data_IF_558965835142
#
_entry.id   IF_558965835142
#
_cell.length_a   1.000
_cell.length_b   1.000
_cell.length_c   1.000
_cell.angle_alpha   90.00
_cell.angle_beta   90.00
_cell.angle_gamma   90.00
#
_symmetry.space_group_name_H-M   'P 1'
#
loop_
_entity.id
_entity.type
_entity.pdbx_description
1 polymer ?
#
# COMPACT_ATOMS: atom_id res chain seq x y z
N UNK A 1 -20.23 15.16 -11.92
CA UNK A 1 -20.08 14.78 -10.44
C UNK A 1 -19.52 14.73 -9.52
N UNK A 2 -19.69 15.67 -8.35
CA UNK A 2 -18.48 15.21 -7.27
C UNK A 2 -18.60 16.68 -6.97
N UNK A 3 -18.07 16.15 -5.35
CA UNK A 3 -17.59 17.57 -4.13
C UNK A 3 -16.37 18.47 -4.63
N UNK A 4 -16.14 19.75 -4.79
CA UNK A 4 -15.61 20.42 -4.70
C UNK A 4 -14.01 20.19 -3.78
N UNK A 5 -13.21 19.55 -4.39
CA UNK A 5 -11.44 19.72 -3.11
C UNK A 5 -11.25 21.21 -3.38
N UNK A 6 -11.00 21.42 -1.95
CA UNK A 6 -10.09 22.53 -1.55
C UNK A 6 -8.61 22.38 -1.29
N UNK A 7 -8.44 22.72 -2.36
CA UNK A 7 -6.79 22.72 -3.05
C UNK A 7 -6.00 24.17 -2.46
N UNK A 8 -4.70 24.09 -2.95
CA UNK A 8 -3.68 25.27 -2.89
C UNK A 8 -3.64 25.62 -4.54
N UNK A 9 -2.66 26.72 -4.78
CA UNK A 9 -2.25 26.99 -5.71
C UNK A 9 -1.37 25.92 -6.49
N UNK A 10 -0.72 24.99 -5.98
CA UNK A 10 0.10 23.94 -6.63
C UNK A 10 -0.83 22.48 -6.87
N UNK A 11 -2.08 22.73 -6.12
CA UNK A 11 -2.88 21.39 -6.43
C UNK A 11 -2.98 20.04 -5.44
N UNK A 12 -2.14 20.84 -4.14
CA UNK A 12 -2.60 19.93 -3.13
C UNK A 12 -3.64 20.57 -2.14
N UNK A 13 -4.61 19.65 -1.44
CA UNK A 13 -5.38 20.26 -0.37
C UNK A 13 -4.64 20.88 0.78
N UNK A 14 -5.64 22.28 1.01
CA UNK A 14 -5.89 23.43 1.54
C UNK A 14 -5.27 23.04 3.04
N UNK A 15 -4.66 22.01 3.61
CA UNK A 15 -4.45 22.60 4.85
C UNK A 15 -2.93 21.63 5.17
N UNK A 16 -2.31 21.53 6.55
CA UNK A 16 -1.56 20.76 6.60
C UNK A 16 -1.24 19.76 6.65
N UNK A 17 -0.43 18.74 5.97
CA UNK A 17 -0.24 17.39 5.90
C UNK A 17 0.18 16.92 7.48
N UNK A 18 -0.29 15.15 7.51
CA UNK A 18 -0.46 15.04 6.75
C UNK A 18 -1.85 14.81 5.99
N UNK A 19 -2.11 14.68 4.30
CA UNK A 19 -3.20 14.25 4.28
C UNK A 19 -4.03 12.96 4.03
N UNK A 20 -3.38 11.75 4.41
CA UNK A 20 -3.58 10.60 4.38
C UNK A 20 -2.43 9.99 5.49
N UNK A 21 -2.78 9.27 6.31
CA UNK A 21 -2.38 7.96 7.38
C UNK A 21 -3.22 7.11 7.15
N UNK A 22 -2.15 6.06 7.93
CA UNK A 22 -2.54 4.37 8.20
C UNK A 22 -2.36 4.49 9.56
N UNK A 23 -3.22 3.68 10.81
CA UNK A 23 -3.53 4.03 12.15
C UNK A 23 -4.30 2.80 12.50
N UNK A 24 -3.54 2.55 13.93
CA UNK A 24 -3.67 1.04 14.08
C UNK A 24 -4.66 1.78 16.07
N UNK A 25 -5.98 1.37 15.98
CA UNK A 25 -6.60 1.39 16.86
C UNK A 25 -6.89 0.03 18.04
N UNK A 26 -7.03 0.53 18.74
CA UNK A 26 -7.18 -0.48 20.21
C UNK A 26 -8.78 -0.51 20.02
N UNK A 27 -9.71 -1.45 20.03
CA UNK A 27 -11.32 -1.23 19.58
C UNK A 27 -11.81 -1.39 21.41
N UNK A 28 -10.61 -1.88 22.29
CA UNK A 28 -11.59 -1.79 23.78
C UNK A 28 -11.59 -0.35 24.30
N UNK A 29 -9.83 0.66 24.10
CA UNK A 29 -9.77 1.79 25.01
C UNK A 29 -10.52 2.96 23.68
N UNK A 30 -10.47 3.01 22.37
CA UNK A 30 -10.17 3.82 21.38
C UNK A 30 -9.28 4.32 20.87
N UNK A 31 -7.68 4.12 21.64
CA UNK A 31 -6.81 5.04 21.65
C UNK A 31 -6.20 4.77 20.02
N UNK A 32 -5.56 5.16 19.66
CA UNK A 32 -4.46 5.08 18.52
C UNK A 32 -3.24 4.74 19.15
N UNK A 33 -2.87 3.35 19.08
CA UNK A 33 -1.87 2.78 18.81
C UNK A 33 -0.66 3.50 18.70
N UNK A 34 -0.70 3.56 17.05
CA UNK A 34 0.24 4.44 16.26
C UNK A 34 -0.98 4.96 14.98
N UNK A 35 0.16 5.80 14.29
CA UNK A 35 -0.07 6.95 13.45
C UNK A 35 0.84 7.12 12.42
N UNK A 36 0.63 6.74 11.36
CA UNK A 36 2.19 7.08 9.85
C UNK A 36 1.54 7.70 9.12
N UNK A 37 2.22 8.71 8.35
CA UNK A 37 1.56 9.34 7.17
C UNK A 37 1.15 7.88 6.15
N UNK A 38 0.24 7.81 4.98
CA UNK A 38 0.01 6.89 3.98
C UNK A 38 0.23 7.57 2.37
N UNK A 39 1.08 7.36 2.10
CA UNK A 39 1.68 8.10 0.69
C UNK A 39 2.25 8.92 0.76
N UNK A 40 2.86 9.14 -0.70
CA UNK A 40 3.98 10.65 -0.96
C UNK A 40 3.33 11.08 -1.96
N UNK A 41 3.75 12.70 -2.39
CA UNK A 41 3.63 13.05 -3.19
C UNK A 41 5.62 13.16 -3.84
N UNK A 42 6.01 12.53 -4.72
CA UNK A 42 7.80 12.33 -5.25
C UNK A 42 8.19 13.71 -5.46
N UNK A 43 7.36 14.61 -6.00
CA UNK A 43 7.56 15.81 -6.24
C UNK A 43 7.67 16.89 -5.17
N UNK A 44 7.10 16.62 -3.67
CA UNK A 44 7.41 17.18 -2.79
C UNK A 44 8.71 16.56 -1.78
N UNK A 45 8.84 15.36 -2.18
CA UNK A 45 9.99 14.40 -1.33
C UNK A 45 10.84 15.23 -2.10
N UNK A 46 11.22 15.41 -3.34
CA UNK A 46 12.13 16.06 -4.02
C UNK A 46 12.59 16.60 -3.42
N UNK A 47 11.78 17.96 -3.11
CA UNK A 47 12.38 19.02 -2.47
C UNK A 47 12.43 19.31 -0.88
N UNK A 48 12.64 18.02 -0.67
CA UNK A 48 12.96 18.13 1.14
C UNK A 48 11.87 18.13 1.99
N UNK A 49 10.49 18.26 1.40
CA UNK A 49 9.55 17.86 2.35
C UNK A 49 9.25 16.43 2.90
N UNK A 50 8.82 16.28 4.15
CA UNK A 50 9.32 14.34 4.45
C UNK A 50 7.57 13.98 3.80
N UNK A 51 7.05 12.97 3.60
CA UNK A 51 5.81 12.04 3.56
C UNK A 51 5.04 12.77 4.01
N UNK A 52 4.09 13.49 2.90
CA UNK A 52 2.89 14.20 3.31
C UNK A 52 1.67 13.00 3.31
N UNK A 53 1.56 11.83 3.07
CA UNK A 53 0.58 11.19 2.84
C UNK A 53 -0.36 11.62 1.30
N UNK A 54 -1.20 10.86 0.77
CA UNK A 54 -2.42 11.11 -0.15
C UNK A 54 -3.60 11.11 0.35
N UNK A 55 -4.30 11.51 -0.59
CA UNK A 55 -5.65 11.27 -0.16
C UNK A 55 -5.70 9.65 -0.53
N UNK A 56 -6.28 8.75 0.17
CA UNK A 56 -6.39 7.51 0.61
C UNK A 56 -8.04 6.80 -0.19
N UNK A 57 -7.86 5.78 -0.85
CA UNK A 57 -9.13 5.20 -1.33
C UNK A 57 -8.46 3.86 -1.23
N UNK A 58 -9.75 3.05 -0.12
CA UNK A 58 -9.27 1.60 -0.52
C UNK A 58 -9.16 0.97 1.56
N UNK A 59 -8.98 -0.05 1.75
CA UNK A 59 -9.25 -0.92 2.60
C UNK A 59 -7.09 -1.43 2.89
N UNK A 60 -6.80 -1.89 4.13
CA UNK A 60 -5.70 -2.93 4.54
C UNK A 60 -6.25 -4.45 4.19
N UNK A 61 -5.60 -5.23 4.41
CA UNK A 61 -5.62 -6.41 5.07
C UNK A 61 -4.64 -6.71 5.97
N UNK A 62 -4.66 -7.25 7.02
CA UNK A 62 -4.00 -7.94 8.16
C UNK A 62 -3.89 -9.19 7.92
N UNK A 63 -2.60 -9.84 7.97
CA UNK A 63 -1.99 -11.36 8.19
C UNK A 63 -2.11 -11.19 9.58
N UNK A 64 -2.10 -12.87 10.14
CA UNK A 64 -1.86 -13.70 11.55
C UNK A 64 -0.48 -13.36 11.69
N UNK A 65 0.83 -12.80 10.72
CA UNK A 65 1.82 -12.69 10.35
C UNK A 65 2.28 -11.85 10.98
N UNK A 66 1.21 -10.54 11.17
CA UNK A 66 1.99 -9.35 11.74
C UNK A 66 2.04 -8.69 10.78
N UNK A 67 1.82 -8.54 9.62
CA UNK A 67 1.87 -8.23 8.34
C UNK A 67 0.63 -7.26 8.02
N UNK A 68 0.60 -5.99 7.81
CA UNK A 68 -0.44 -4.83 6.77
C UNK A 68 0.01 -5.00 5.65
N UNK A 69 -0.95 -5.35 4.90
CA UNK A 69 -0.70 -4.70 3.13
C UNK A 69 -1.41 -4.13 2.93
N UNK A 70 -1.76 -2.84 1.90
CA UNK A 70 -2.47 -1.82 1.37
C UNK A 70 -1.83 -1.04 0.32
N UNK A 71 -2.64 -0.61 -0.46
CA UNK A 71 -2.33 0.35 -1.44
C UNK A 71 -2.78 1.49 -1.67
N UNK A 72 -3.89 2.18 -1.63
CA UNK A 72 -4.83 3.03 -1.14
C UNK A 72 -4.59 4.57 -1.49
N UNK A 73 -3.26 4.53 -2.35
CA UNK A 73 -2.31 5.82 -2.42
C UNK A 73 -2.55 6.55 -3.61
N UNK A 74 -1.97 7.98 -3.98
CA UNK A 74 -1.93 8.59 -5.12
C UNK A 74 -0.57 7.75 -5.33
N UNK A 75 0.29 7.34 -5.43
CA UNK A 75 1.62 7.13 -5.72
C UNK A 75 1.96 5.63 -6.08
N UNK A 76 0.67 5.01 -6.37
CA UNK A 76 0.45 3.67 -7.04
C UNK A 76 1.59 2.56 -6.61
N UNK A 77 2.01 3.11 -5.53
CA UNK A 77 2.48 1.70 -4.38
C UNK A 77 1.33 1.32 -3.32
N UNK A 78 2.18 -0.21 -3.63
CA UNK A 78 1.55 -1.40 -2.21
C UNK A 78 2.84 -1.55 -1.83
N UNK A 79 1.97 -1.55 -0.13
CA UNK A 79 3.23 -1.34 1.05
C UNK A 79 2.92 -2.47 1.70
N UNK A 80 3.68 -3.03 2.25
CA UNK A 80 3.81 -3.96 3.62
C UNK A 80 4.49 -3.08 4.80
N UNK A 81 3.57 -3.17 6.26
CA UNK A 81 3.81 -2.57 7.10
C UNK A 81 3.95 -3.63 8.37
N UNK A 82 4.20 -3.22 9.66
CA UNK A 82 4.55 -4.03 10.31
C UNK A 82 3.08 -3.72 11.12
N UNK A 83 2.44 -4.45 12.02
CA UNK A 83 1.57 -4.11 12.63
C UNK A 83 1.63 -3.43 13.97
N UNK A 84 2.22 -3.88 14.22
CA UNK A 84 2.85 -3.28 16.03
C UNK A 84 3.44 -2.26 15.72
N UNK A 85 4.29 -1.25 15.01
CA UNK A 85 4.56 -0.58 15.07
C UNK A 85 4.45 0.71 14.12
N UNK A 86 4.02 -0.32 13.01
CA UNK A 86 3.59 0.68 11.68
C UNK A 86 4.88 0.93 10.90
N UNK A 87 6.39 0.51 11.06
CA UNK A 87 6.79 0.70 10.32
C UNK A 87 6.73 0.07 8.68
N UNK A 88 6.83 0.87 7.81
CA UNK A 88 6.73 -0.04 6.51
C UNK A 88 8.19 -0.78 5.94
N UNK A 89 8.09 -2.24 5.54
CA UNK A 89 8.64 -2.82 5.82
C UNK A 89 9.12 -3.52 4.29
N UNK A 90 8.34 -2.89 3.40
CA UNK A 90 8.37 -3.53 2.01
C UNK A 90 7.24 -2.30 1.20
N UNK A 91 7.70 -2.10 -0.05
CA UNK A 91 6.83 -1.56 -0.79
C UNK A 91 7.28 -1.97 -3.04
N UNK A 92 6.53 -2.17 -3.57
CA UNK A 92 6.36 -2.15 -4.65
C UNK A 92 5.22 -0.95 -6.05
N UNK A 93 5.23 -0.75 -7.11
CA UNK A 93 4.65 -0.20 -7.84
C UNK A 93 3.59 -0.82 -8.17
N UNK A 94 2.56 -0.27 -8.65
CA UNK A 94 1.60 -1.16 -9.48
C UNK A 94 1.54 -0.64 -10.43
N UNK A 95 0.93 -1.44 -11.28
CA UNK A 95 0.67 -0.56 -13.05
C UNK A 95 -0.65 0.22 -12.98
N UNK A 96 -1.38 0.43 -12.26
CA UNK A 96 -2.21 1.47 -11.95
C UNK A 96 -2.44 1.80 -10.61
N UNK A 97 -3.40 2.48 -10.35
CA UNK A 97 -3.94 2.98 -8.94
C UNK A 97 -4.25 1.47 -7.99
N UNK A 98 -4.02 1.32 -6.47
CA UNK A 98 -4.30 0.64 -5.84
C UNK A 98 -5.71 0.63 -4.92
N UNK A 99 -6.65 1.23 -5.53
CA UNK A 99 -7.77 1.16 -4.31
C UNK A 99 -9.03 0.38 -3.91
N UNK A 100 -8.34 -0.73 -4.54
CA UNK A 100 -9.21 -1.87 -3.85
C UNK A 100 -8.20 -2.88 -2.42
N UNK A 101 -9.00 -3.21 -1.20
CA UNK A 101 -9.31 -3.87 -0.04
C UNK A 101 -7.76 -5.00 -0.87
N UNK A 102 -6.72 -5.17 -0.37
CA UNK A 102 -6.24 -6.39 -0.72
C UNK A 102 -7.04 -7.96 -0.74
N UNK A 103 -6.56 -8.56 -1.02
CA UNK A 103 -7.15 -10.37 -0.22
C UNK A 103 -6.11 -11.59 -0.33
N UNK A 104 -5.65 -12.05 0.66
CA UNK A 104 -4.87 -12.93 1.07
C UNK A 104 -5.53 -14.66 0.35
N UNK A 105 -4.98 -15.16 0.24
CA UNK A 105 -5.13 -16.71 -0.07
C UNK A 105 -3.76 -17.88 -0.33
N UNK A 106 -4.33 -18.95 -0.15
CA UNK A 106 -3.31 -19.67 0.09
C UNK A 106 -3.59 -21.19 -1.30
N UNK A 107 -2.57 -21.54 -2.05
CA UNK A 107 -2.13 -22.20 -3.18
C UNK A 107 -1.34 -22.91 -3.08
N UNK A 108 -1.71 -24.68 -3.18
CA UNK A 108 -0.25 -25.81 -3.25
C UNK A 108 0.55 -25.45 -2.01
N UNK A 109 -0.03 -24.73 -0.53
CA UNK A 109 1.12 -23.98 0.60
C UNK A 109 1.73 -23.53 0.38
N UNK A 110 1.53 -22.23 -0.38
CA UNK A 110 1.84 -21.33 -1.02
C UNK A 110 0.66 -20.11 -0.44
N UNK A 111 1.24 -18.67 0.14
CA UNK A 111 0.54 -17.91 0.22
C UNK A 111 0.61 -16.71 -0.67
N UNK A 112 -0.42 -16.06 -0.81
CA UNK A 112 -0.28 -15.23 -2.23
C UNK A 112 -1.17 -13.87 -1.11
N UNK A 113 -0.43 -12.79 -1.25
CA UNK A 113 -1.40 -11.35 -1.34
C UNK A 113 -1.58 -10.50 -3.02
N UNK A 114 -3.02 -10.59 -2.92
CA UNK A 114 -3.61 -10.45 -4.52
C UNK A 114 -4.40 -8.82 -4.40
N UNK A 115 -3.86 -7.89 -5.07
CA UNK A 115 -4.76 -6.56 -5.53
C UNK A 115 -4.96 -6.28 -6.65
N UNK A 116 -6.22 -6.06 -7.13
CA UNK A 116 -6.85 -5.45 -8.50
C UNK A 116 -6.32 -4.00 -8.50
N UNK A 117 -5.52 -3.61 -8.94
CA UNK A 117 -4.99 -2.25 -9.79
C UNK A 117 -6.08 -2.43 -10.92
N UNK A 118 -6.71 -1.05 -10.47
CA UNK A 118 -7.50 -0.27 -11.83
C UNK A 118 -7.58 1.09 -11.51
N UNK A 119 -7.58 1.53 -12.84
CA UNK A 119 -7.62 3.37 -12.76
C UNK A 119 -8.25 3.96 -13.34
N UNK A 120 -7.90 4.95 -14.05
CA UNK A 120 -9.11 6.08 -14.88
C UNK A 120 -9.50 6.97 -14.25
N UNK A 121 -9.53 7.46 -13.13
CA UNK A 121 -10.20 8.27 -12.24
C UNK A 121 -8.61 9.01 -11.65
N UNK A 122 -9.35 10.48 -11.58
CA UNK A 122 -8.09 11.42 -10.96
C UNK A 122 -6.85 11.55 -11.62
N UNK A 123 -6.84 10.93 -12.87
CA UNK A 123 -5.68 11.97 -13.80
C UNK A 123 -4.35 10.59 -13.80
N UNK A 124 -4.83 9.23 -12.77
CA UNK A 124 -4.17 8.12 -13.00
C UNK A 124 -4.34 7.21 -14.54
N UNK A 125 -3.31 6.64 -14.84
CA UNK A 125 -3.47 6.06 -16.09
C UNK A 125 -4.87 4.44 -15.85
N UNK A 126 -5.44 4.60 -16.91
CA UNK A 126 -6.69 3.65 -17.52
C UNK A 126 -6.00 2.69 -17.61
N UNK A 127 -6.62 1.58 -16.93
CA UNK A 127 -6.72 -0.11 -17.18
C UNK A 127 -7.26 -0.61 -15.94
N UNK A 128 -6.67 -2.19 -16.29
CA UNK A 128 -7.22 -3.29 -14.58
C UNK A 128 -5.87 -4.19 -14.49
N UNK A 129 -5.54 -4.53 -13.71
CA UNK A 129 -4.57 -5.63 -13.56
C UNK A 129 -4.64 -6.24 -12.41
N UNK A 130 -5.04 -7.65 -12.14
CA UNK A 130 -4.96 -8.88 -11.07
C UNK A 130 -3.19 -8.52 -10.65
N UNK A 131 -2.72 -8.34 -9.53
CA UNK A 131 -1.37 -8.54 -8.84
C UNK A 131 -1.32 -9.22 -8.34
N UNK A 132 -0.58 -10.40 -8.16
CA UNK A 132 -0.25 -11.33 -7.16
C UNK A 132 0.64 -10.84 -6.34
N UNK A 133 1.79 -11.31 -5.05
CA UNK A 133 2.36 -11.09 -4.57
C UNK A 133 2.81 -12.15 -3.81
N UNK A 134 3.99 -13.14 -3.76
CA UNK A 134 4.17 -14.15 -2.52
C UNK A 134 5.68 -14.17 -3.09
N UNK A 135 6.19 -14.78 -1.55
CA UNK A 135 7.78 -14.94 -1.38
C UNK A 135 7.86 -16.04 -2.55
N UNK A 136 9.16 -15.74 -2.94
CA UNK A 136 10.32 -17.53 -3.97
C UNK A 136 9.34 -18.31 -3.72
N UNK A 137 9.27 -19.38 -4.45
CA UNK A 137 8.78 -20.93 -4.52
C UNK A 137 10.25 -20.98 -3.70
N UNK A 138 10.49 -21.83 -2.05
CA UNK A 138 11.75 -22.58 -2.13
C UNK A 138 11.51 -23.89 -2.87
N UNK A 139 12.43 -24.37 -3.59
CA UNK A 139 12.90 -25.60 -4.23
C UNK A 139 12.50 -26.72 -3.43
N UNK A 140 11.73 -27.82 -3.18
CA UNK A 140 11.55 -28.46 -2.23
C UNK A 140 13.43 -29.33 -1.66
N UNK A 141 14.04 -28.88 -0.96
CA UNK A 141 15.25 -29.59 -0.74
C UNK A 141 16.37 -28.05 -0.21
N UNK A 142 16.11 -27.33 -0.16
CA UNK A 142 16.85 -25.89 -0.22
C UNK A 142 16.46 -25.11 1.16
N UNK A 143 17.73 -25.51 2.40
CA UNK A 143 17.74 -25.29 3.48
C UNK A 143 18.27 -23.87 3.58
N UNK A 144 17.74 -22.95 5.02
CA UNK A 144 17.46 -21.79 5.46
C UNK A 144 17.90 -20.34 4.53
N UNK A 145 16.61 -19.91 4.04
CA UNK A 145 17.86 -18.37 3.11
C UNK A 145 16.59 -17.51 3.81
N UNK A 146 16.94 -17.01 4.75
CA UNK A 146 16.93 -15.61 5.81
C UNK A 146 18.30 -14.47 4.40
N UNK A 147 17.50 -13.91 3.91
CA UNK A 147 18.59 -13.08 3.22
C UNK A 147 18.08 -13.19 1.68
N UNK A 148 17.04 -14.08 0.87
CA UNK A 148 17.01 -13.39 -0.56
C UNK A 148 16.02 -12.81 -0.58
N UNK A 149 16.31 -11.91 -1.75
CA UNK A 149 15.41 -10.61 -2.39
C UNK A 149 13.90 -11.15 -2.54
N UNK A 150 13.22 -9.95 -2.57
CA UNK A 150 11.65 -10.20 -2.52
C UNK A 150 11.59 -10.10 -4.39
N UNK A 151 11.00 -11.63 -5.09
CA UNK A 151 11.27 -11.80 -6.25
C UNK A 151 10.28 -10.59 -6.76
N UNK A 152 10.78 -10.12 -7.85
CA UNK A 152 9.86 -9.10 -9.07
C UNK A 152 8.19 -10.37 -9.20
N UNK A 153 7.40 -9.12 -9.04
CA UNK A 153 5.76 -9.58 -9.23
C UNK A 153 5.59 -10.25 -10.48
N UNK A 154 4.97 -11.23 -10.47
CA UNK A 154 4.71 -12.00 -11.60
C UNK A 154 3.41 -11.92 -12.26
N UNK A 155 2.92 -11.14 -13.36
CA UNK A 155 1.66 -11.22 -13.68
C UNK A 155 1.44 -12.32 -14.33
N UNK A 156 0.13 -12.44 -13.77
CA UNK A 156 -0.77 -13.75 -14.37
C UNK A 156 -1.68 -13.06 -15.14
N UNK A 157 -1.59 -13.87 -16.70
CA UNK A 157 -1.92 -13.32 -17.52
C UNK A 157 -3.31 -14.10 -17.46
#
# INVERSE_FOLDING_TARGET
>A
GGFRRWLDKEGYPAIKPPWGTLNAVDLNTGEIKWKVPLGEYPELTARGIPPTGTENYGGPVVTAGGLIFIGATADEKFRAFDQDTGEMLWQATLPFGGNATPSVYMVDGRQYVVISAGGGKSGRPAGGSLVAFALPSIPSGAGDVRGAPAAAPKEIR
#
